data_IF_989175629119
#
_entry.id   IF_989175629119
#
_cell.length_a   1.000
_cell.length_b   1.000
_cell.length_c   1.000
_cell.angle_alpha   90.00
_cell.angle_beta   90.00
_cell.angle_gamma   90.00
#
_symmetry.space_group_name_H-M   'P 1'
#
loop_
_entity.id
_entity.type
_entity.pdbx_description
1 polymer ?
#
# COMPACT_ATOMS: atom_id res chain seq x y z
N UNK A 1 -13.26 -15.36 -1.81
CA UNK A 1 -11.72 -15.39 -2.01
C UNK A 1 -11.59 -13.50 -1.42
N UNK A 2 -10.25 -13.37 -0.75
CA UNK A 2 -10.05 -11.89 -0.32
C UNK A 2 -9.92 -11.13 -1.07
N UNK A 3 -11.31 -10.65 -2.05
CA UNK A 3 -11.73 -9.63 -2.92
C UNK A 3 -12.88 -9.51 -2.96
N UNK A 4 -13.90 -9.90 -2.22
CA UNK A 4 -15.39 -10.00 -2.33
C UNK A 4 -15.65 -7.75 -2.12
N UNK A 5 -16.52 -7.61 -2.73
CA UNK A 5 -17.30 -6.48 -2.43
C UNK A 5 -17.64 -6.24 -1.46
N UNK A 6 -17.69 -7.44 -0.14
CA UNK A 6 -18.29 -7.35 0.76
C UNK A 6 -17.45 -7.55 1.97
N UNK A 7 -15.75 -7.03 1.53
CA UNK A 7 -14.61 -6.84 2.97
C UNK A 7 -15.01 -5.94 3.24
N UNK A 8 -15.64 -6.09 4.60
CA UNK A 8 -15.98 -4.72 5.55
C UNK A 8 -14.54 -4.23 5.81
N UNK A 9 -14.27 -3.04 5.16
CA UNK A 9 -12.73 -1.97 5.23
C UNK A 9 -12.90 -1.41 6.57
N UNK A 10 -14.07 -1.38 7.17
CA UNK A 10 -14.15 -0.26 8.03
C UNK A 10 -13.60 -1.09 9.33
N UNK A 11 -13.06 -1.80 9.91
CA UNK A 11 -11.80 -1.75 10.98
C UNK A 11 -10.29 -1.29 10.42
N UNK A 12 -10.31 -1.66 9.64
CA UNK A 12 -9.25 -1.20 8.64
C UNK A 12 -8.83 0.21 8.03
N UNK A 13 -9.93 0.62 8.14
CA UNK A 13 -9.85 1.89 7.91
C UNK A 13 -9.81 2.55 9.69
N UNK A 14 -8.73 2.71 10.13
CA UNK A 14 -8.50 3.95 10.79
C UNK A 14 -8.60 3.85 12.09
N UNK A 15 -7.85 2.39 13.06
CA UNK A 15 -7.12 2.80 14.18
C UNK A 15 -5.57 3.19 13.60
N UNK A 16 -5.74 4.43 13.26
CA UNK A 16 -4.44 4.98 12.33
C UNK A 16 -2.93 4.93 13.02
N UNK A 17 -3.14 3.94 13.89
CA UNK A 17 -1.69 3.57 14.88
C UNK A 17 -1.74 2.90 15.71
N UNK A 18 -2.24 1.44 15.62
CA UNK A 18 -1.59 0.23 15.91
C UNK A 18 -0.10 0.00 15.36
N UNK A 19 0.62 0.98 15.22
CA UNK A 19 2.32 1.28 14.67
C UNK A 19 2.95 0.20 15.82
N UNK A 20 2.93 -1.10 16.09
CA UNK A 20 3.39 -1.80 16.99
C UNK A 20 5.32 -2.02 16.16
N UNK A 21 5.46 -0.76 15.96
CA UNK A 21 7.07 -0.30 15.65
C UNK A 21 6.96 -0.50 14.42
N UNK A 22 6.14 -0.77 13.39
CA UNK A 22 6.37 -1.24 11.79
C UNK A 22 6.34 0.72 11.40
N UNK A 23 7.30 0.67 10.53
CA UNK A 23 7.02 2.19 9.93
C UNK A 23 7.23 1.64 7.93
N UNK A 24 6.76 2.55 7.16
CA UNK A 24 6.82 2.87 6.05
C UNK A 24 7.62 4.06 5.80
N UNK A 25 8.32 3.69 4.62
CA UNK A 25 9.05 4.98 4.07
C UNK A 25 8.33 6.00 3.59
N UNK A 26 7.34 5.91 2.90
CA UNK A 26 6.37 7.11 2.21
C UNK A 26 5.28 6.34 2.84
N UNK A 27 4.72 7.20 2.94
CA UNK A 27 2.86 8.25 3.59
C UNK A 27 2.24 8.39 2.72
N UNK A 28 2.92 9.24 1.21
CA UNK A 28 1.50 9.19 0.26
C UNK A 28 2.74 9.87 -1.02
N UNK A 29 1.75 9.21 -2.11
CA UNK A 29 2.41 9.25 -3.43
C UNK A 29 1.22 9.85 -4.25
N UNK A 30 1.48 10.93 -5.26
CA UNK A 30 1.10 11.15 -6.41
C UNK A 30 1.56 11.04 -7.71
N UNK A 31 0.91 10.53 -8.77
CA UNK A 31 1.42 9.80 -9.92
C UNK A 31 0.40 10.13 -11.08
N UNK A 32 0.67 10.07 -12.23
CA UNK A 32 -0.05 9.65 -13.24
C UNK A 32 -0.58 8.69 -13.45
N UNK A 33 -2.06 8.01 -14.10
CA UNK A 33 -1.91 6.99 -15.03
C UNK A 33 -0.62 6.02 -15.40
N UNK A 34 -0.54 5.00 -15.37
CA UNK A 34 0.73 4.29 -15.97
C UNK A 34 1.95 4.24 -15.02
N UNK A 35 2.11 4.87 -13.91
CA UNK A 35 3.56 4.76 -13.46
C UNK A 35 3.29 3.96 -12.13
N UNK A 36 4.68 3.25 -12.04
CA UNK A 36 5.10 2.75 -11.29
C UNK A 36 5.88 3.24 -10.04
N UNK A 37 5.28 2.74 -8.72
CA UNK A 37 6.05 3.54 -7.44
C UNK A 37 6.21 2.31 -6.65
N UNK A 38 7.67 2.30 -6.38
CA UNK A 38 8.17 1.24 -5.12
C UNK A 38 8.26 1.85 -3.07
N UNK A 39 7.79 1.38 -2.39
CA UNK A 39 7.91 2.00 -1.28
C UNK A 39 8.67 0.65 -0.46
N UNK A 40 9.14 0.93 0.81
CA UNK A 40 9.61 0.14 1.71
C UNK A 40 8.62 0.30 3.04
N UNK A 41 8.44 -0.92 3.33
CA UNK A 41 7.60 -1.40 4.91
C UNK A 41 8.71 -2.30 5.23
N UNK A 42 9.02 -1.16 6.78
CA UNK A 42 9.86 -1.89 8.00
C UNK A 42 9.38 -3.03 9.06
N UNK A 43 9.30 -4.14 9.35
CA UNK A 43 8.69 -4.34 10.21
C UNK A 43 9.34 -4.03 11.46
N UNK A 44 8.40 -4.16 12.74
CA UNK A 44 9.18 -3.95 14.21
C UNK A 44 10.24 -5.35 14.27
N UNK A 45 9.47 -6.30 14.00
CA UNK A 45 10.53 -7.51 14.68
C UNK A 45 11.23 -7.82 12.57
N UNK A 46 12.12 -8.33 13.17
CA UNK A 46 13.34 -8.65 11.68
C UNK A 46 12.58 -9.69 11.25
N UNK A 47 12.05 -10.32 9.98
CA UNK A 47 11.86 -11.05 9.57
C UNK A 47 10.20 -11.85 9.40
N UNK A 48 9.67 -11.11 10.58
CA UNK A 48 8.34 -10.27 10.14
C UNK A 48 7.69 -10.56 8.73
N UNK A 49 6.31 -11.66 7.93
CA UNK A 49 5.68 -11.32 7.18
C UNK A 49 4.92 -10.14 6.94
N UNK A 50 5.47 -9.58 5.72
CA UNK A 50 4.56 -8.39 5.43
C UNK A 50 3.65 -8.46 4.25
N UNK A 51 2.39 -8.00 4.33
CA UNK A 51 1.35 -8.31 3.29
C UNK A 51 0.74 -6.93 2.86
N UNK A 52 0.02 -6.42 1.92
CA UNK A 52 -0.27 -5.16 1.22
C UNK A 52 -1.67 -5.70 0.45
N UNK A 53 -2.73 -4.48 0.14
CA UNK A 53 -4.00 -4.15 -0.02
C UNK A 53 -3.95 -2.76 -0.49
N UNK A 54 -4.80 -2.81 -1.86
CA UNK A 54 -5.61 -2.21 -2.06
C UNK A 54 -6.92 -1.67 -1.43
N UNK A 55 -7.48 -0.25 -1.12
CA UNK A 55 -8.92 -0.04 -1.17
C UNK A 55 -9.47 -0.16 -2.52
N UNK A 56 -8.67 -0.06 -3.39
CA UNK A 56 -9.14 0.52 -4.36
C UNK A 56 -8.28 0.49 -5.73
N UNK A 57 -8.06 -1.53 -6.20
CA UNK A 57 -7.51 -1.90 -7.09
C UNK A 57 -7.80 -1.48 -8.49
N UNK A 58 -8.74 -1.05 -9.06
CA UNK A 58 -9.55 0.01 -10.31
C UNK A 58 -8.48 1.44 -10.05
N UNK A 59 -7.70 1.77 -9.25
CA UNK A 59 -7.80 2.93 -8.86
C UNK A 59 -5.56 2.80 -9.03
N UNK A 60 -5.23 2.11 -8.53
CA UNK A 60 -3.77 1.44 -7.93
C UNK A 60 -3.86 0.03 -7.10
N UNK A 61 -3.08 -0.75 -8.02
CA UNK A 61 -2.87 -2.12 -7.38
C UNK A 61 -1.57 -2.18 -6.43
N UNK A 62 -0.93 -3.19 -5.31
CA UNK A 62 -0.29 -3.76 -4.86
C UNK A 62 0.13 -4.87 -5.01
N UNK A 63 1.52 -4.98 -5.05
CA UNK A 63 2.34 -6.63 -4.72
C UNK A 63 3.27 -6.27 -4.07
N UNK A 64 3.87 -7.55 -3.39
CA UNK A 64 5.35 -7.54 -2.66
C UNK A 64 6.10 -8.38 -3.83
N UNK A 65 7.11 -7.44 -3.67
CA UNK A 65 8.02 -7.50 -4.79
C UNK A 65 9.29 -8.01 -4.21
N UNK A 66 9.61 -7.64 -3.21
CA UNK A 66 10.50 -8.42 -2.04
C UNK A 66 10.48 -8.56 -1.00
N UNK A 67 10.30 -9.54 -0.65
CA UNK A 67 10.06 -9.54 1.33
C UNK A 67 11.34 -9.60 1.76
N UNK A 68 12.46 -9.73 1.44
CA UNK A 68 13.97 -9.70 1.81
C UNK A 68 14.83 -9.06 1.50
N UNK A 69 14.06 -7.97 1.19
CA UNK A 69 15.31 -6.81 0.97
C UNK A 69 15.99 -6.34 2.17
N UNK A 70 17.13 -6.02 2.49
CA UNK A 70 18.13 -5.57 3.42
C UNK A 70 17.21 -4.24 4.45
N UNK A 71 16.85 -3.39 3.15
CA UNK A 71 15.81 -1.90 3.77
C UNK A 71 14.52 -2.11 4.38
N UNK A 72 14.12 -3.78 4.29
CA UNK A 72 12.66 -3.64 4.71
C UNK A 72 11.75 -4.37 3.58
N UNK A 73 10.45 -5.36 3.38
CA UNK A 73 9.55 -5.61 2.33
C UNK A 73 9.74 -4.25 1.54
N UNK A 74 9.80 -4.70 0.08
CA UNK A 74 9.35 -3.90 -0.61
C UNK A 74 8.15 -4.13 -1.76
N UNK A 75 7.76 -3.21 -1.48
CA UNK A 75 6.25 -3.48 -2.42
C UNK A 75 6.28 -2.25 -3.84
N UNK A 76 5.75 -2.81 -4.58
CA UNK A 76 5.72 -2.04 -6.05
C UNK A 76 4.12 -1.77 -6.09
N UNK A 77 3.70 -0.47 -6.01
CA UNK A 77 2.27 0.32 -6.53
C UNK A 77 2.29 0.44 -8.33
N UNK A 78 1.18 0.11 -8.59
CA UNK A 78 0.65 -0.05 -10.11
C UNK A 78 -0.33 0.99 -10.16
N UNK A 79 -0.05 2.11 -10.75
CA UNK A 79 -1.25 3.14 -11.14
C UNK A 79 -2.33 3.13 -12.43
N UNK A 80 -3.33 2.79 -12.34
CA UNK A 80 -4.25 2.55 -12.85
C UNK A 80 -5.29 3.52 -13.37
N UNK A 81 -5.95 3.84 -12.51
CA UNK A 81 -6.59 5.14 -13.37
C UNK A 81 -6.89 6.00 -12.25
N UNK A 82 -7.14 7.15 -12.93
CA UNK A 82 -7.31 8.74 -11.93
C UNK A 82 -8.68 8.58 -10.55
N UNK A 83 -7.79 8.94 -9.21
CA UNK A 83 -8.65 8.79 -8.08
C UNK A 83 -7.84 8.98 -7.38
N UNK A 84 -8.08 8.09 -5.99
CA UNK A 84 -7.53 7.93 -4.89
C UNK A 84 -7.60 6.53 -4.26
N UNK A 85 -6.53 6.04 -3.80
CA UNK A 85 -6.68 4.60 -2.82
C UNK A 85 -5.83 4.85 -2.09
N UNK A 86 -6.44 4.06 -0.91
CA UNK A 86 -5.14 3.64 0.15
C UNK A 86 -4.85 2.49 -0.15
N UNK A 87 -3.72 2.66 0.50
CA UNK A 87 -2.88 1.31 0.48
C UNK A 87 -2.60 0.42 1.60
N UNK A 88 -3.15 -0.45 2.49
CA UNK A 88 -3.30 -0.63 3.93
C UNK A 88 -1.69 -1.73 3.74
N UNK A 89 -0.90 -1.94 4.65
CA UNK A 89 0.33 -2.59 4.67
C UNK A 89 0.06 -3.21 6.03
N UNK A 90 0.34 -4.50 6.54
CA UNK A 90 -0.49 -5.44 7.81
C UNK A 90 1.57 -6.38 8.34
N UNK A 91 1.92 -6.24 9.03
CA UNK A 91 3.01 -7.80 9.77
C UNK A 91 2.08 -8.22 10.58
N UNK A 92 2.79 -9.36 10.54
CA UNK A 92 2.17 -10.50 11.09
C UNK A 92 2.49 -10.32 12.85
N UNK A 93 3.51 -9.94 12.75
CA UNK A 93 3.84 -9.22 14.52
C UNK A 93 2.70 -7.67 15.05
N UNK A 94 1.79 -7.59 13.88
CA UNK A 94 0.28 -6.73 14.26
C UNK A 94 0.60 -5.30 13.89
N UNK A 95 1.76 -5.34 13.12
CA UNK A 95 1.84 -3.50 12.91
C UNK A 95 1.12 -3.42 11.82
N UNK A 96 0.39 -2.00 11.88
CA UNK A 96 -1.18 -1.71 10.50
C UNK A 96 -0.47 -0.70 10.31
N UNK A 97 0.00 -0.15 8.97
CA UNK A 97 0.17 1.37 8.37
C UNK A 97 -0.58 1.16 6.97
N UNK A 98 -0.76 2.80 6.90
CA UNK A 98 -1.67 2.92 5.43
C UNK A 98 -0.56 3.70 4.64
N UNK A 99 -0.45 3.62 3.52
CA UNK A 99 -0.27 4.63 2.54
C UNK A 99 -1.31 5.39 1.77
N UNK A 100 -1.46 6.41 1.39
CA UNK A 100 -2.27 7.18 0.51
C UNK A 100 -1.68 7.56 -0.71
N UNK A 101 -2.45 7.40 -2.17
CA UNK A 101 -2.10 6.69 -3.29
C UNK A 101 -3.09 7.97 -4.36
N UNK A 102 -2.60 9.12 -4.90
CA UNK A 102 -3.61 9.98 -5.88
C UNK A 102 -2.78 9.64 -7.29
N UNK A 103 -3.92 9.15 -8.37
CA UNK A 103 -3.65 9.07 -9.18
C UNK A 103 -4.20 10.62 -9.78
N UNK A 104 -3.28 11.12 -10.79
CA UNK A 104 -3.66 11.95 -11.54
C UNK A 104 -4.12 11.66 -12.96
N UNK A 105 -4.94 12.51 -13.84
CA UNK A 105 -5.48 11.97 -14.91
C UNK A 105 -3.95 12.20 -15.76
N UNK A 106 -3.93 10.98 -16.88
CA UNK A 106 -2.81 11.15 -18.06
C UNK A 106 -3.30 12.48 -18.70
N UNK A 107 -2.20 13.08 -18.72
CA UNK A 107 -2.13 14.40 -19.63
C UNK A 107 -2.54 14.05 -21.07
N UNK A 108 -3.83 14.36 -21.83
CA UNK A 108 -4.00 14.37 -22.44
C UNK A 108 -2.88 15.19 -23.81
N UNK A 109 -2.09 14.99 -24.34
CA UNK A 109 -1.23 15.36 -25.55
C UNK A 109 -2.46 15.93 -26.20
N UNK A 110 -2.28 17.03 -26.55
CA UNK A 110 -2.88 18.37 -27.57
C UNK A 110 -2.24 17.79 -28.78
#
# INVERSE_FOLDING_TARGET
>A
TQFDKNFDWKPYVVSESAAAGMTLDTKSYAGGAGAVYQFLAKPAVAGDTMTALSSDPSVATVELTNAKDSRGALFTVRMRSAGTAKILVTSAGGGIQTMTVTVNEASKAA
#
